data_IF_254996075228
#
_entry.id   IF_254996075228
#
_cell.length_a   1.000
_cell.length_b   1.000
_cell.length_c   1.000
_cell.angle_alpha   90.00
_cell.angle_beta   90.00
_cell.angle_gamma   90.00
#
_symmetry.space_group_name_H-M   'P 1'
#
loop_
_entity.id
_entity.type
_entity.pdbx_description
1 polymer ?
#
# COMPACT_ATOMS: atom_id res chain seq x y z
N UNK A 1 10.63 -21.31 -0.21
CA UNK A 1 9.78 -20.65 0.02
C UNK A 1 10.70 -19.30 1.25
N UNK A 2 10.02 -18.65 1.62
CA UNK A 2 10.87 -17.58 1.83
C UNK A 2 9.74 -16.21 2.45
N UNK A 3 10.11 -15.85 3.96
CA UNK A 3 9.13 -14.75 4.52
C UNK A 3 9.90 -13.18 3.59
N UNK A 4 9.01 -12.64 2.93
CA UNK A 4 8.77 -11.48 1.80
C UNK A 4 9.63 -10.48 2.79
N UNK A 5 9.52 -9.98 4.34
CA UNK A 5 10.03 -9.13 4.79
C UNK A 5 11.65 -9.45 5.01
N UNK A 6 11.93 -10.65 6.20
CA UNK A 6 12.98 -10.70 6.27
C UNK A 6 14.04 -11.76 5.90
N UNK A 7 13.08 -12.29 4.91
CA UNK A 7 14.22 -13.65 3.91
C UNK A 7 14.26 -14.70 4.81
N UNK A 8 13.75 -15.21 6.02
CA UNK A 8 13.73 -16.44 6.50
C UNK A 8 12.87 -17.27 5.74
N UNK A 9 13.53 -18.76 5.82
CA UNK A 9 13.25 -19.88 5.51
C UNK A 9 11.61 -20.31 6.11
N UNK A 10 10.85 -20.63 5.70
CA UNK A 10 9.16 -21.09 6.04
C UNK A 10 9.29 -22.20 5.90
N UNK A 11 8.71 -23.06 6.75
CA UNK A 11 8.33 -24.24 6.83
C UNK A 11 6.71 -24.18 6.22
N UNK A 12 6.32 -25.67 5.65
CA UNK A 12 4.82 -25.39 5.22
C UNK A 12 3.49 -24.93 5.83
N UNK A 13 3.52 -25.53 7.50
CA UNK A 13 2.48 -24.81 7.98
C UNK A 13 2.82 -23.22 8.44
N UNK A 14 3.68 -22.93 8.03
CA UNK A 14 3.85 -21.03 8.53
C UNK A 14 3.79 -20.56 6.90
N UNK A 15 4.14 -20.94 6.03
CA UNK A 15 3.37 -20.64 4.85
C UNK A 15 2.13 -20.65 4.09
N UNK A 16 1.61 -21.69 4.71
CA UNK A 16 0.02 -22.37 4.81
C UNK A 16 -0.77 -20.95 5.02
N UNK A 17 -0.41 -20.73 6.68
CA UNK A 17 -0.70 -20.31 7.47
C UNK A 17 -1.37 -18.47 7.19
N UNK A 18 0.11 -17.72 6.57
CA UNK A 18 0.55 -16.65 6.38
C UNK A 18 -0.28 -16.50 4.77
N UNK A 19 -0.80 -17.68 3.63
CA UNK A 19 -1.15 -17.72 2.36
C UNK A 19 -2.91 -17.78 3.17
N UNK A 20 -3.00 -18.70 3.62
CA UNK A 20 -4.44 -18.30 3.96
C UNK A 20 -5.35 -16.82 4.80
N UNK A 21 -4.69 -16.49 5.54
CA UNK A 21 -4.95 -15.30 6.19
C UNK A 21 -4.55 -14.11 5.27
N UNK A 22 -3.33 -13.86 4.75
CA UNK A 22 -2.72 -12.21 4.03
C UNK A 22 -2.70 -12.51 2.46
N UNK A 23 -2.53 -14.01 2.28
CA UNK A 23 -2.30 -14.18 1.10
C UNK A 23 -0.37 -13.69 0.42
N UNK A 24 0.12 -13.28 0.89
CA UNK A 24 1.69 -13.22 1.15
C UNK A 24 2.48 -13.97 1.94
N UNK A 25 3.50 -14.04 1.57
CA UNK A 25 4.48 -15.29 1.91
C UNK A 25 5.36 -14.72 3.53
N UNK A 26 4.59 -14.76 4.89
CA UNK A 26 5.67 -13.92 5.98
C UNK A 26 5.88 -15.59 7.00
N UNK A 27 7.04 -15.07 7.89
CA UNK A 27 7.24 -16.05 8.65
C UNK A 27 5.99 -15.86 9.81
N UNK A 28 6.26 -16.20 11.08
CA UNK A 28 5.17 -16.23 12.12
C UNK A 28 5.29 -14.66 12.66
N UNK A 29 6.07 -14.41 12.71
CA UNK A 29 6.84 -12.80 13.66
C UNK A 29 6.03 -11.63 12.36
N UNK A 30 6.42 -11.46 11.16
CA UNK A 30 6.01 -10.81 10.21
C UNK A 30 4.46 -10.92 10.14
N UNK A 31 3.85 -12.24 10.24
CA UNK A 31 2.59 -12.83 9.80
C UNK A 31 1.77 -12.22 10.97
N UNK A 32 2.30 -11.95 12.37
CA UNK A 32 1.42 -11.59 13.32
C UNK A 32 1.71 -10.07 13.17
N UNK A 33 2.90 -9.38 12.74
CA UNK A 33 2.74 -7.89 12.77
C UNK A 33 1.73 -7.29 11.82
N UNK A 34 1.63 -7.75 10.34
CA UNK A 34 0.27 -7.70 9.56
C UNK A 34 -0.98 -7.56 10.40
N UNK A 35 -0.96 -9.04 10.93
CA UNK A 35 -2.62 -8.86 11.99
C UNK A 35 -2.82 -7.83 12.66
N UNK A 36 -1.37 -7.76 13.41
CA UNK A 36 -2.12 -6.58 14.25
C UNK A 36 -2.19 -4.99 13.80
N UNK A 37 -1.53 -5.19 12.80
CA UNK A 37 -2.02 -3.36 11.66
C UNK A 37 -3.23 -3.38 11.36
N UNK A 38 -3.87 -4.72 11.14
CA UNK A 38 -5.27 -4.42 10.28
C UNK A 38 -6.01 -4.04 11.71
N UNK A 39 -5.94 -5.13 12.66
CA UNK A 39 -6.28 -5.37 13.99
C UNK A 39 -6.82 -3.84 15.05
N UNK A 40 -5.49 -2.83 14.74
CA UNK A 40 -4.92 -1.39 15.23
C UNK A 40 -5.31 -0.53 14.10
N UNK A 41 -5.25 -0.27 13.23
CA UNK A 41 -5.26 0.79 12.85
C UNK A 41 -6.21 0.61 11.49
N UNK A 42 -6.66 -0.61 11.29
CA UNK A 42 -8.29 -0.71 10.29
C UNK A 42 -7.28 -1.15 8.85
N UNK A 43 -5.93 -1.54 8.85
CA UNK A 43 -5.26 -1.48 7.49
C UNK A 43 -6.08 -2.08 6.32
N UNK A 44 -6.21 -1.87 5.58
CA UNK A 44 -6.97 -2.97 4.31
C UNK A 44 -5.73 -4.19 3.93
N UNK A 45 -6.40 -5.30 3.89
CA UNK A 45 -5.38 -6.36 3.59
C UNK A 45 -5.09 -5.99 1.95
N UNK A 46 -5.38 -5.67 1.53
CA UNK A 46 -5.26 -5.09 -0.02
C UNK A 46 -3.82 -4.17 0.21
N UNK A 47 -4.02 -2.80 0.99
CA UNK A 47 -2.71 -2.36 1.16
C UNK A 47 -1.30 -2.90 1.20
N UNK A 48 -1.74 -4.40 2.16
CA UNK A 48 -0.78 -4.93 2.70
C UNK A 48 -0.04 -6.04 1.84
N UNK A 49 -0.91 -7.12 1.24
CA UNK A 49 -0.71 -7.05 -0.44
C UNK A 49 -0.05 -6.40 -1.42
N UNK A 50 -0.38 -4.87 -1.62
CA UNK A 50 0.11 -4.18 -2.62
C UNK A 50 1.59 -3.74 -2.12
N UNK A 51 1.78 -3.65 -0.62
CA UNK A 51 3.23 -2.92 0.14
C UNK A 51 4.14 -4.31 -0.12
N UNK A 52 3.76 -5.57 -0.38
CA UNK A 52 4.73 -6.43 -0.35
C UNK A 52 4.71 -6.94 -1.95
N UNK A 53 3.98 -6.86 -2.83
CA UNK A 53 4.15 -6.85 -4.47
C UNK A 53 4.85 -5.80 -4.57
N UNK A 54 5.05 -4.25 -4.18
CA UNK A 54 5.80 -3.71 -4.48
C UNK A 54 7.14 -3.86 -4.11
N UNK A 55 7.69 -4.20 -3.06
CA UNK A 55 8.36 -5.05 -2.38
C UNK A 55 9.62 -5.93 -3.05
N UNK A 56 8.56 -6.82 -3.63
CA UNK A 56 9.35 -7.79 -4.48
C UNK A 56 9.84 -7.09 -5.85
N UNK A 57 8.96 -6.19 -6.32
CA UNK A 57 9.05 -5.32 -7.48
C UNK A 57 10.35 -4.75 -6.73
N UNK A 58 10.93 -4.49 -5.95
CA UNK A 58 12.11 -3.45 -5.50
C UNK A 58 12.07 -2.43 -5.30
N UNK A 59 10.61 -2.23 -5.05
CA UNK A 59 10.13 -0.71 -4.71
C UNK A 59 9.70 -0.52 -3.40
N UNK A 60 10.61 0.80 -2.51
CA UNK A 60 10.87 0.62 -1.27
C UNK A 60 9.75 1.59 -0.36
N UNK A 61 8.79 1.22 -0.16
CA UNK A 61 7.55 1.74 0.69
C UNK A 61 7.54 2.05 2.10
N UNK A 62 6.65 2.66 2.28
CA UNK A 62 5.98 2.83 3.44
C UNK A 62 4.92 2.61 3.70
N UNK A 63 4.35 1.22 4.78
CA UNK A 63 2.78 1.13 5.27
C UNK A 63 2.55 1.83 6.72
N UNK A 64 1.46 2.21 6.42
CA UNK A 64 1.24 3.04 7.51
C UNK A 64 1.92 4.30 8.08
N UNK A 65 2.21 5.04 6.62
CA UNK A 65 2.50 6.18 6.73
C UNK A 65 2.03 7.36 7.74
N UNK A 66 2.44 8.07 9.44
CA UNK A 66 2.11 9.28 9.57
C UNK A 66 2.36 10.60 8.60
N UNK A 67 1.37 10.96 8.57
CA UNK A 67 2.08 12.84 7.57
C UNK A 67 1.66 13.76 8.35
N UNK A 68 1.29 13.61 9.32
CA UNK A 68 1.16 14.47 10.47
C UNK A 68 -0.59 14.88 10.38
N UNK A 69 -1.20 14.26 9.41
CA UNK A 69 -2.56 14.68 9.62
C UNK A 69 -2.89 13.27 10.35
N UNK A 70 -2.76 12.65 9.18
CA UNK A 70 -3.77 10.94 9.25
C UNK A 70 -2.37 10.26 8.75
N UNK A 71 -2.74 8.88 9.22
CA UNK A 71 -2.04 7.66 8.54
C UNK A 71 -2.19 7.18 7.27
N UNK A 72 -1.35 7.19 6.70
CA UNK A 72 -1.05 6.69 4.97
C UNK A 72 -1.23 5.23 4.30
N UNK A 73 -2.09 5.06 3.69
CA UNK A 73 -1.95 3.27 3.74
C UNK A 73 -0.34 2.99 2.74
N UNK A 74 -0.30 3.67 2.26
CA UNK A 74 1.25 3.40 1.55
C UNK A 74 1.54 4.68 1.05
N UNK A 75 3.17 4.88 1.39
CA UNK A 75 3.94 5.86 1.01
C UNK A 75 4.74 5.53 0.35
N UNK A 76 5.17 6.17 -0.51
CA UNK A 76 6.68 6.17 -1.61
C UNK A 76 7.79 7.58 -1.11
N UNK A 77 8.05 7.86 -0.46
CA UNK A 77 9.08 8.98 -0.20
C UNK A 77 10.07 9.35 -1.49
N UNK A 78 10.27 8.47 -1.64
CA UNK A 78 11.45 9.01 -3.00
C UNK A 78 10.68 9.28 -4.30
N UNK A 79 9.69 9.48 -4.43
CA UNK A 79 8.76 10.47 -5.26
C UNK A 79 7.84 11.17 -5.18
N UNK A 80 7.93 11.18 -3.72
CA UNK A 80 6.88 12.12 -2.54
C UNK A 80 5.03 11.34 -3.33
N UNK A 81 4.88 10.19 -3.74
CA UNK A 81 4.02 9.51 -4.18
C UNK A 81 2.64 8.72 -2.36
N UNK A 82 1.53 9.23 -2.45
CA UNK A 82 0.50 8.58 -1.50
C UNK A 82 -0.36 7.59 -2.12
N UNK A 83 -0.68 6.20 -1.92
CA UNK A 83 -1.70 5.31 -2.23
C UNK A 83 -2.28 5.12 -1.44
N UNK A 84 -3.64 5.51 -1.47
CA UNK A 84 -5.05 4.96 -0.47
C UNK A 84 -5.72 3.99 -1.21
N UNK A 85 -6.27 2.72 -0.25
CA UNK A 85 -6.80 2.07 -1.10
C UNK A 85 -8.48 2.24 -0.85
N UNK A 86 -9.13 2.11 -1.42
CA UNK A 86 -10.43 2.44 -1.65
C UNK A 86 -11.51 1.71 -1.40
N UNK A 87 -11.75 0.73 -0.16
CA UNK A 87 -12.31 0.11 0.34
C UNK A 87 -13.88 -0.18 -0.01
N UNK A 88 -14.51 1.07 -0.33
CA UNK A 88 -16.03 1.57 -0.64
C UNK A 88 -16.03 2.72 -1.54
N UNK A 89 -15.37 2.58 -2.78
CA UNK A 89 -15.13 3.02 -3.71
C UNK A 89 -16.98 3.52 -4.13
N UNK A 90 -17.99 1.88 -4.24
CA UNK A 90 -19.02 2.02 -4.48
C UNK A 90 -19.86 2.52 -3.69
N UNK A 91 -19.88 2.93 -2.44
CA UNK A 91 -20.67 3.49 -1.59
C UNK A 91 -19.92 4.69 -0.78
N UNK A 92 -19.07 5.78 -1.51
CA UNK A 92 -18.79 6.61 -1.34
C UNK A 92 -20.07 7.88 -1.25
N UNK A 93 -20.02 8.58 0.12
CA UNK A 93 -21.07 9.34 0.27
C UNK A 93 -20.33 10.83 -0.13
N UNK A 94 -21.30 11.87 -0.20
CA UNK A 94 -20.41 13.37 -0.68
C UNK A 94 -19.52 14.32 0.27
N UNK A 95 -20.03 13.68 1.65
CA UNK A 95 -19.20 14.37 2.87
C UNK A 95 -17.54 13.16 2.96
N UNK A 96 -17.82 12.09 2.26
CA UNK A 96 -16.28 11.59 2.16
C UNK A 96 -15.59 11.72 0.83
N UNK A 97 -16.61 12.25 0.08
CA UNK A 97 -15.77 12.56 -1.35
C UNK A 97 -15.35 14.01 -1.05
N UNK A 98 -15.52 14.55 -0.55
CA UNK A 98 -15.41 16.40 -0.42
C UNK A 98 -13.83 15.93 0.60
N UNK A 99 -13.97 15.30 2.00
CA UNK A 99 -13.32 14.85 2.74
C UNK A 99 -11.72 14.61 2.37
N UNK A 100 -11.83 13.38 1.37
CA UNK A 100 -11.02 12.98 0.46
C UNK A 100 -10.14 13.80 -0.50
N UNK A 101 -11.04 14.62 -1.05
CA UNK A 101 -10.22 15.72 -1.74
C UNK A 101 -9.52 16.57 -1.14
N UNK A 102 -10.01 17.19 0.13
CA UNK A 102 -9.61 18.39 1.02
C UNK A 102 -8.04 17.28 1.23
N UNK A 103 -8.28 16.25 1.83
CA UNK A 103 -7.01 15.24 2.43
C UNK A 103 -6.09 15.29 1.24
N UNK A 104 -6.48 15.08 0.02
CA UNK A 104 -5.48 15.14 -1.20
C UNK A 104 -4.80 16.56 -0.82
N UNK A 105 -5.44 17.39 -1.10
CA UNK A 105 -4.68 19.16 -1.30
C UNK A 105 -4.11 19.18 -0.10
N UNK A 106 -4.28 18.42 0.92
CA UNK A 106 -3.64 18.96 1.95
C UNK A 106 -2.16 17.95 1.73
N UNK A 107 -1.69 16.86 1.09
CA UNK A 107 -0.91 16.13 0.77
C UNK A 107 -0.43 17.02 -0.41
N UNK A 108 -0.96 17.23 -1.26
CA UNK A 108 -0.19 17.90 -2.14
C UNK A 108 0.18 18.99 -2.15
N UNK A 109 -0.15 20.05 -1.31
CA UNK A 109 0.85 21.84 -0.68
C UNK A 109 2.06 20.85 0.06
N UNK A 110 1.98 20.02 0.72
CA UNK A 110 2.98 19.21 1.35
C UNK A 110 4.20 18.79 0.35
N UNK A 111 3.71 18.39 -0.52
CA UNK A 111 4.67 17.88 -2.06
C UNK A 111 4.17 16.24 -2.56
N UNK A 112 3.44 15.85 -1.73
CA UNK A 112 2.88 14.81 -1.98
C UNK A 112 1.72 14.75 -2.97
N UNK A 113 1.89 13.96 -3.91
CA UNK A 113 0.67 13.56 -5.28
C UNK A 113 0.25 12.30 -4.71
N UNK A 114 -1.62 12.29 -4.22
CA UNK A 114 -2.09 11.32 -3.66
C UNK A 114 -2.94 10.28 -4.87
N UNK A 115 -2.53 9.23 -5.02
CA UNK A 115 -3.88 8.43 -6.15
C UNK A 115 -4.48 7.29 -5.12
N UNK A 116 -6.09 7.15 -5.21
CA UNK A 116 -6.80 6.25 -4.69
C UNK A 116 -6.91 4.96 -5.42
N UNK A 117 -6.97 3.73 -4.97
CA UNK A 117 -6.81 2.86 -6.22
C UNK A 117 -7.81 1.40 -5.72
N UNK A 118 -9.16 1.62 -6.07
CA UNK A 118 -9.93 0.54 -5.46
C UNK A 118 -9.58 -1.09 -5.20
N UNK A 119 -10.01 -1.07 -3.91
CA UNK A 119 -9.53 -2.46 -3.33
C UNK A 119 -9.48 -3.41 -4.40
N UNK A 120 -10.75 -4.06 -5.06
CA UNK A 120 -10.88 -4.96 -6.18
C UNK A 120 -9.69 -4.96 -7.25
N UNK A 121 -9.28 -3.63 -7.71
CA UNK A 121 -8.17 -3.52 -8.49
C UNK A 121 -7.04 -4.13 -8.12
N UNK A 122 -6.61 -4.16 -6.58
CA UNK A 122 -5.72 -5.04 -6.39
C UNK A 122 -5.45 -6.24 -5.74
N UNK A 123 -6.74 -6.36 -5.34
CA UNK A 123 -7.52 -7.84 -5.30
C UNK A 123 -7.26 -8.70 -6.45
N UNK A 124 -7.24 -8.59 -7.40
CA UNK A 124 -7.85 -9.94 -8.83
C UNK A 124 -6.69 -9.26 -10.09
N UNK A 125 -5.95 -7.75 -9.61
CA UNK A 125 -5.10 -7.41 -10.47
C UNK A 125 -4.07 -6.76 -10.07
N UNK A 126 -3.20 -7.63 -8.97
CA UNK A 126 -2.33 -7.00 -8.27
C UNK A 126 -0.75 -6.78 -9.34
N UNK A 127 -0.30 -7.93 -9.95
CA UNK A 127 0.36 -7.26 -11.08
C UNK A 127 0.75 -6.32 -11.57
N UNK A 128 -0.48 -6.20 -12.09
CA UNK A 128 -0.93 -5.18 -13.58
C UNK A 128 -0.92 -3.95 -12.19
N UNK A 129 -1.30 -3.95 -11.44
CA UNK A 129 -1.05 -2.98 -9.90
C UNK A 129 0.06 -1.94 -10.15
N UNK A 130 1.11 -3.67 -9.45
CA UNK A 130 2.37 -2.65 -9.11
C UNK A 130 3.02 -1.82 -10.54
N UNK A 131 2.68 -2.45 -11.63
CA UNK A 131 3.18 -2.18 -12.93
C UNK A 131 3.48 -0.52 -13.10
N UNK A 132 1.70 -0.27 -12.95
CA UNK A 132 1.36 0.89 -13.40
C UNK A 132 1.63 1.73 -12.58
N UNK A 133 1.96 1.27 -11.28
CA UNK A 133 2.62 2.43 -9.98
C UNK A 133 4.02 2.65 -10.39
N UNK A 134 4.34 1.72 -10.52
CA UNK A 134 6.16 2.08 -11.17
C UNK A 134 6.34 2.54 -12.73
N UNK A 135 5.45 2.54 -13.51
CA UNK A 135 5.14 3.68 -14.49
C UNK A 135 4.57 5.26 -13.99
N UNK A 136 3.82 5.49 -12.85
CA UNK A 136 3.32 6.38 -12.32
C UNK A 136 4.91 6.71 -11.50
N UNK A 137 5.39 6.20 -11.31
CA UNK A 137 6.51 6.75 -9.97
C UNK A 137 7.58 7.30 -11.31
N UNK A 138 7.89 6.62 -12.31
CA UNK A 138 8.74 6.91 -13.07
C UNK A 138 8.29 8.17 -14.19
N UNK A 139 6.92 8.18 -14.20
CA UNK A 139 6.13 10.06 -14.41
C UNK A 139 6.44 10.73 -13.51
N UNK A 140 6.60 10.79 -12.29
CA UNK A 140 7.09 11.99 -11.48
C UNK A 140 8.25 12.01 -11.25
N UNK A 141 9.13 11.03 -11.64
CA UNK A 141 10.66 11.02 -11.52
C UNK A 141 10.66 12.34 -12.93
N UNK A 142 10.21 11.95 -14.10
CA UNK A 142 10.74 12.48 -15.09
C UNK A 142 9.94 14.28 -14.89
N UNK A 143 8.90 14.31 -14.02
CA UNK A 143 8.51 15.67 -13.84
C UNK A 143 9.13 16.40 -13.10
N UNK A 144 9.52 15.57 -11.61
CA UNK A 144 10.83 16.18 -10.84
C UNK A 144 12.25 16.97 -11.35
N UNK A 145 12.48 16.02 -13.17
CA UNK A 145 14.06 16.51 -13.23
C UNK A 145 13.26 17.30 -14.66
N UNK A 146 12.04 17.95 -14.99
CA UNK A 146 11.89 18.92 -15.94
C UNK A 146 12.32 20.21 -15.08
N UNK A 147 11.98 20.26 -14.00
CA UNK A 147 11.57 21.29 -13.19
C UNK A 147 13.20 21.61 -12.89
#
# INVERSE_FOLDING_TARGET
MTCLECKKELGYVDHKNAMDSLGVELCVKHHKRMQELIKKNDTPLEAIQLYYGLKEAGVNAMLEWWNGKKSIDIAISRVKLNIEIDSEYDKLTEEQAINNLEEAMHSFKNGFTTIRIPHIVVRYYLNETVRNIIGIMEGLKANIKAI
#
